data_IF_868655382909
#
_entry.id   IF_868655382909
#
_cell.length_a   1.000
_cell.length_b   1.000
_cell.length_c   1.000
_cell.angle_alpha   90.00
_cell.angle_beta   90.00
_cell.angle_gamma   90.00
#
_symmetry.space_group_name_H-M   'P 1'
#
loop_
_entity.id
_entity.type
_entity.pdbx_description
1 polymer ?
#
# COMPACT_ATOMS: atom_id res chain seq x y z
N UNK A 1 -16.88 12.01 15.52
CA UNK A 1 -15.92 11.13 15.22
C UNK A 1 -15.42 10.96 13.63
N UNK A 2 -15.65 12.12 12.72
CA UNK A 2 -15.13 11.38 11.61
C UNK A 2 -14.01 10.86 11.37
N UNK A 3 -13.60 9.35 11.18
CA UNK A 3 -12.42 8.98 10.87
C UNK A 3 -11.92 9.27 9.98
N UNK A 4 -10.18 9.74 9.32
CA UNK A 4 -10.12 9.74 8.24
C UNK A 4 -10.88 9.29 7.35
N UNK A 5 -11.08 8.13 7.18
CA UNK A 5 -12.16 7.09 5.64
C UNK A 5 -13.11 7.90 5.27
N UNK A 6 -14.05 8.53 6.45
CA UNK A 6 -14.63 9.34 6.27
C UNK A 6 -15.00 10.47 4.94
N UNK A 7 -13.67 11.26 5.02
CA UNK A 7 -12.91 12.11 4.24
C UNK A 7 -12.92 11.85 3.15
N UNK A 8 -12.07 10.38 3.12
CA UNK A 8 -11.56 9.69 1.51
C UNK A 8 -12.79 8.94 1.06
N UNK A 9 -14.02 8.35 1.51
CA UNK A 9 -14.83 8.04 0.48
C UNK A 9 -15.91 9.31 0.35
N UNK A 10 -15.58 10.52 1.07
CA UNK A 10 -16.36 11.58 0.36
C UNK A 10 -15.35 12.43 -0.96
N UNK A 11 -14.47 11.86 -1.30
CA UNK A 11 -13.70 12.22 -2.15
C UNK A 11 -12.68 13.23 -2.11
N UNK A 12 -12.96 14.15 -0.63
CA UNK A 12 -12.23 15.05 -0.35
C UNK A 12 -10.41 14.83 -0.63
N UNK A 13 -10.15 13.76 0.14
CA UNK A 13 -8.61 13.28 0.21
C UNK A 13 -7.81 13.25 -1.69
N UNK A 14 -9.03 12.35 -2.18
CA UNK A 14 -8.45 12.31 -3.76
C UNK A 14 -7.81 13.69 -5.02
N UNK A 15 -8.21 14.59 -4.27
CA UNK A 15 -8.16 15.89 -4.91
C UNK A 15 -7.32 16.61 -3.89
N UNK A 16 -7.08 16.22 -2.74
CA UNK A 16 -6.33 17.34 -1.93
C UNK A 16 -4.99 15.87 -1.53
N UNK A 17 -4.67 15.47 -2.18
CA UNK A 17 -3.67 14.91 -1.80
C UNK A 17 -2.68 14.85 -3.01
N UNK A 18 -3.61 15.15 -4.31
CA UNK A 18 -2.88 15.53 -5.66
C UNK A 18 -2.16 14.38 -6.28
N UNK A 19 -1.12 14.70 -7.59
CA UNK A 19 -0.38 14.29 -7.88
C UNK A 19 -1.16 12.65 -8.37
N UNK A 20 -0.13 11.65 -8.54
CA UNK A 20 -0.14 10.58 -9.20
C UNK A 20 -1.16 9.59 -7.87
N UNK A 21 -1.01 10.01 -7.03
CA UNK A 21 -1.37 8.91 -5.74
C UNK A 21 -3.13 9.39 -5.58
N UNK A 22 -3.28 11.38 -5.81
CA UNK A 22 -4.42 11.73 -5.75
C UNK A 22 -5.22 10.76 -6.89
N UNK A 23 -4.73 10.79 -8.36
CA UNK A 23 -5.05 10.10 -9.55
C UNK A 23 -5.76 8.49 -9.16
N UNK A 24 -4.81 7.79 -8.51
CA UNK A 24 -4.80 6.33 -8.42
C UNK A 24 -6.31 6.13 -7.12
N UNK A 25 -6.25 7.02 -6.38
CA UNK A 25 -7.03 7.20 -5.25
C UNK A 25 -8.07 7.52 -5.80
N UNK A 26 -8.32 8.44 -6.89
CA UNK A 26 -10.00 8.85 -7.09
C UNK A 26 -10.12 7.80 -7.88
N UNK A 27 -9.45 7.27 -8.90
CA UNK A 27 -9.86 5.84 -10.33
C UNK A 27 -10.45 4.99 -8.79
N UNK A 28 -9.97 4.54 -8.14
CA UNK A 28 -10.50 3.72 -7.03
C UNK A 28 -11.20 3.54 -6.35
N UNK A 29 -12.13 4.78 -6.14
CA UNK A 29 -13.11 5.41 -5.64
C UNK A 29 -14.68 5.40 -6.10
N UNK A 30 -14.26 5.38 -7.60
CA UNK A 30 -15.75 5.02 -8.46
C UNK A 30 -16.57 6.04 -8.53
N UNK A 31 -17.53 5.44 -8.09
CA UNK A 31 -19.02 5.99 -7.85
C UNK A 31 -18.56 6.81 -6.84
N UNK A 32 -17.92 6.82 -5.86
CA UNK A 32 -17.90 7.48 -4.25
C UNK A 32 -17.11 8.96 -5.06
N UNK A 33 -16.72 8.83 -5.80
CA UNK A 33 -15.95 10.19 -6.12
C UNK A 33 -17.02 11.45 -6.81
N UNK A 34 -18.37 10.93 -7.42
CA UNK A 34 -19.38 11.92 -8.13
C UNK A 34 -20.55 12.53 -7.23
N UNK A 35 -20.09 11.84 -5.84
CA UNK A 35 -20.78 12.39 -4.70
C UNK A 35 -20.17 13.44 -4.01
N UNK A 36 -18.58 13.45 -4.05
CA UNK A 36 -18.25 14.58 -3.01
C UNK A 36 -17.50 16.01 -4.19
N UNK A 37 -17.51 15.67 -4.83
CA UNK A 37 -17.10 16.97 -6.24
C UNK A 37 -17.68 18.36 -5.27
N UNK A 38 -18.68 17.87 -5.18
CA UNK A 38 -19.95 19.32 -4.59
C UNK A 38 -19.24 19.87 -3.06
N UNK A 39 -18.42 19.40 -2.56
CA UNK A 39 -18.31 19.25 -1.26
C UNK A 39 -16.96 19.72 -1.20
N UNK A 40 -16.09 19.63 -2.20
CA UNK A 40 -14.58 20.02 -1.81
C UNK A 40 -14.11 21.43 -1.78
N UNK A 41 -14.71 22.28 -2.21
CA UNK A 41 -14.52 23.66 -2.54
C UNK A 41 -15.42 24.30 -0.57
N UNK A 42 -15.54 23.63 0.70
CA UNK A 42 -16.19 23.68 1.76
C UNK A 42 -14.88 23.52 2.38
N UNK A 43 -14.46 22.24 2.55
CA UNK A 43 -13.42 21.75 3.22
C UNK A 43 -12.29 21.74 3.01
N UNK A 44 -11.82 22.15 1.37
CA UNK A 44 -10.49 23.04 1.38
C UNK A 44 -9.97 24.26 2.54
N UNK A 45 -10.97 24.84 2.98
CA UNK A 45 -10.93 26.22 3.61
C UNK A 45 -10.63 25.28 5.31
N UNK A 46 -11.11 24.39 5.79
CA UNK A 46 -11.05 23.43 6.85
C UNK A 46 -9.58 22.63 7.23
N UNK A 47 -8.48 22.36 6.01
CA UNK A 47 -7.63 21.97 6.50
C UNK A 47 -7.74 20.48 6.94
N UNK A 48 -7.04 19.39 6.05
CA UNK A 48 -6.72 18.11 6.98
C UNK A 48 -5.86 18.00 7.23
N UNK A 49 -5.79 17.63 8.58
CA UNK A 49 -4.77 17.36 9.45
C UNK A 49 -3.85 16.47 8.69
N UNK A 50 -2.20 16.83 9.37
CA UNK A 50 -1.32 15.82 8.30
C UNK A 50 -1.36 14.73 8.49
N UNK A 51 -2.01 13.94 9.81
CA UNK A 51 -2.15 12.48 10.05
C UNK A 51 -3.15 11.80 9.42
N UNK A 52 -4.28 12.99 9.10
CA UNK A 52 -5.30 11.90 7.99
C UNK A 52 -5.19 12.16 6.68
N UNK A 53 -3.80 12.90 6.30
CA UNK A 53 -3.20 12.88 4.55
C UNK A 53 -2.09 11.86 5.09
N UNK A 54 -1.53 11.35 5.89
CA UNK A 54 -0.07 10.53 5.37
C UNK A 54 -1.19 9.01 5.82
N UNK A 55 -2.39 9.03 6.62
CA UNK A 55 -2.63 7.66 6.29
C UNK A 55 -3.19 7.57 4.87
N UNK A 56 -4.10 8.11 4.84
CA UNK A 56 -4.62 8.12 2.93
C UNK A 56 -3.43 7.89 2.22
N UNK A 57 -2.73 8.50 2.01
CA UNK A 57 -1.03 8.45 1.58
C UNK A 57 -0.45 6.98 1.87
N UNK A 58 -0.82 6.95 3.06
CA UNK A 58 -0.07 4.96 3.20
C UNK A 58 -0.91 3.89 2.96
N UNK A 59 -2.00 3.96 3.33
CA UNK A 59 -3.31 3.26 2.32
C UNK A 59 -3.19 3.29 1.11
N UNK A 60 -3.06 4.02 0.31
CA UNK A 60 -3.71 4.32 -1.13
C UNK A 60 -2.06 3.69 -1.44
N UNK A 61 -0.66 4.08 -1.72
CA UNK A 61 -0.04 3.44 -1.55
C UNK A 61 0.61 1.91 -1.26
N UNK A 62 0.31 1.52 -0.19
CA UNK A 62 0.16 -0.07 -0.10
C UNK A 62 -0.35 -0.82 -0.54
N UNK A 63 -1.42 -0.20 -1.27
CA UNK A 63 -3.02 -1.79 -1.92
C UNK A 63 -2.56 -1.97 -3.17
N UNK A 64 -2.20 -0.21 -3.89
CA UNK A 64 -1.31 -0.15 -4.83
C UNK A 64 -0.17 -1.11 -5.43
N UNK A 65 0.70 -0.95 -4.48
CA UNK A 65 1.75 -1.40 -4.69
C UNK A 65 1.90 -3.00 -4.51
N UNK A 66 1.20 -3.07 -3.95
CA UNK A 66 0.80 -5.03 -3.33
C UNK A 66 0.09 -5.42 -4.32
N UNK A 67 -0.88 -4.57 -5.20
CA UNK A 67 -1.22 -5.42 -6.39
C UNK A 67 0.01 -5.05 -7.86
N UNK A 68 0.70 -3.65 -7.90
CA UNK A 68 2.27 -4.20 -8.62
C UNK A 68 3.40 -4.94 -8.43
N UNK A 69 3.32 -5.32 -7.22
CA UNK A 69 4.56 -6.62 -7.06
C UNK A 69 3.93 -7.42 -7.45
N UNK A 70 2.16 -8.00 -6.57
CA UNK A 70 2.21 -9.10 -6.91
C UNK A 70 1.77 -9.99 -8.53
N UNK A 71 1.80 -8.80 -9.76
CA UNK A 71 1.50 -8.80 -11.08
C UNK A 71 2.73 -8.81 -11.56
N UNK A 72 4.13 -8.52 -11.06
CA UNK A 72 5.25 -8.44 -11.64
C UNK A 72 5.96 -9.75 -12.79
N UNK A 73 5.21 -10.90 -11.80
CA UNK A 73 5.65 -12.33 -12.52
C UNK A 73 4.55 -12.92 -13.58
N UNK A 74 3.74 -11.69 -14.41
CA UNK A 74 2.56 -11.84 -15.01
C UNK A 74 1.56 -12.39 -14.11
N UNK A 75 1.61 -12.93 -13.29
CA UNK A 75 0.71 -13.83 -12.64
C UNK A 75 0.47 -13.45 -11.11
N UNK A 76 -1.15 -12.79 -10.61
CA UNK A 76 -1.25 -12.96 -9.49
C UNK A 76 -2.02 -14.28 -8.69
N UNK A 77 -1.34 -14.77 -7.36
CA UNK A 77 -1.44 -15.84 -6.70
C UNK A 77 -2.38 -15.83 -5.91
N UNK A 78 -3.08 -17.12 -5.17
CA UNK A 78 -3.85 -16.68 -4.28
C UNK A 78 -3.58 -16.51 -2.97
N UNK A 79 -2.12 -16.80 -2.64
CA UNK A 79 -1.39 -16.61 -1.16
C UNK A 79 -1.32 -15.06 -1.45
N UNK A 80 -0.45 -14.18 -2.77
CA UNK A 80 -0.59 -12.89 -2.63
C UNK A 80 -1.92 -12.16 -2.35
N UNK A 81 -3.55 -12.64 -2.70
CA UNK A 81 -4.52 -12.24 -2.46
C UNK A 81 -5.02 -12.40 -0.74
N UNK A 82 -4.47 -13.51 -0.42
CA UNK A 82 -4.49 -13.76 1.32
C UNK A 82 -3.68 -13.08 2.27
N UNK A 83 -2.90 -12.43 1.35
CA UNK A 83 -1.86 -11.75 2.07
C UNK A 83 -2.68 -10.26 2.53
N UNK A 84 -3.24 -9.69 0.93
CA UNK A 84 -3.78 -8.22 0.72
C UNK A 84 -5.39 -8.34 1.64
N UNK A 85 -5.93 -9.74 2.00
CA UNK A 85 -6.63 -9.59 2.43
C UNK A 85 -6.76 -9.90 4.06
N UNK A 86 -5.14 -9.98 4.56
CA UNK A 86 -4.71 -9.88 5.60
C UNK A 86 -4.49 -8.81 6.15
N UNK A 87 -3.96 -8.10 5.40
CA UNK A 87 -3.45 -6.74 5.60
C UNK A 87 -4.81 -5.72 6.30
N UNK A 88 -5.95 -6.11 5.37
CA UNK A 88 -7.05 -5.36 5.15
C UNK A 88 -7.69 -5.72 6.85
N UNK A 89 -7.22 -7.34 7.36
CA UNK A 89 -7.76 -7.38 8.36
C UNK A 89 -7.25 -6.90 10.06
N UNK A 90 -5.91 -6.67 9.50
CA UNK A 90 -5.16 -6.05 10.53
C UNK A 90 -5.36 -4.36 10.50
N UNK A 91 -5.93 -3.91 9.28
CA UNK A 91 -6.42 -2.28 9.32
C UNK A 91 -7.97 -2.37 9.70
N UNK A 92 -8.82 -3.23 10.33
CA UNK A 92 -10.29 -3.71 10.57
C UNK A 92 -10.45 -2.94 9.29
N UNK A 93 -10.52 -2.78 8.21
CA UNK A 93 -11.17 -2.35 7.44
C UNK A 93 -12.59 -2.98 7.43
N UNK A 94 -13.84 -1.80 6.87
CA UNK A 94 -15.28 -2.72 6.66
C UNK A 94 -15.52 -2.64 5.42
N UNK A 95 -16.74 -3.08 5.29
CA UNK A 95 -17.13 -3.82 3.30
C UNK A 95 -16.16 -2.67 2.34
N UNK A 96 -17.23 -1.49 2.41
CA UNK A 96 -16.28 -0.24 1.92
C UNK A 96 -15.34 0.04 1.54
N UNK A 97 -14.34 -0.21 2.72
CA UNK A 97 -13.26 0.46 2.46
C UNK A 97 -12.26 -1.03 1.55
N UNK A 98 -12.73 -1.78 2.14
CA UNK A 98 -12.11 -3.44 1.39
C UNK A 98 -12.22 -3.09 -0.06
N UNK A 99 -13.80 -2.52 -0.49
CA UNK A 99 -13.99 -2.51 -2.23
C UNK A 99 -12.86 -1.39 -2.63
N UNK A 100 -12.47 -0.39 -1.73
CA UNK A 100 -11.52 0.56 -2.61
C UNK A 100 -10.08 0.14 -2.27
N UNK A 101 -9.71 -0.79 -1.06
CA UNK A 101 -8.33 -1.40 -1.52
C UNK A 101 -7.93 -2.72 -2.58
N UNK A 102 -9.30 -3.37 -2.53
CA UNK A 102 -9.00 -4.25 -4.03
C UNK A 102 -9.18 -3.47 -4.81
N UNK A 103 -10.14 -2.02 -5.31
CA UNK A 103 -10.17 -1.64 -6.63
C UNK A 103 -8.38 -0.56 -6.63
N UNK A 104 -8.01 0.07 -5.63
CA UNK A 104 -6.31 0.19 -5.44
C UNK A 104 -5.92 -1.14 -6.29
N UNK A 105 -5.58 -2.18 -5.54
CA UNK A 105 -5.22 -3.35 -5.86
C UNK A 105 -4.92 -3.23 -7.60
N UNK A 106 -6.11 -3.55 -7.64
CA UNK A 106 -6.56 -3.34 -9.25
C UNK A 106 -5.61 -2.77 -10.19
N UNK A 107 -5.46 -1.54 -9.46
CA UNK A 107 -4.89 0.26 -10.19
C UNK A 107 -3.47 -0.44 -10.48
N UNK A 108 -3.30 -0.72 -9.27
CA UNK A 108 -1.54 -1.17 -9.14
C UNK A 108 -1.14 -2.19 -10.53
N UNK A 109 -2.14 -2.94 -10.64
CA UNK A 109 -1.79 -4.59 -11.78
C UNK A 109 -2.05 -3.66 -12.96
N UNK A 110 -2.48 -2.63 -13.12
CA UNK A 110 -2.03 -2.21 -14.51
C UNK A 110 -0.75 -1.73 -15.27
N UNK A 111 -0.72 -2.18 -16.23
CA UNK A 111 0.79 -1.81 -17.31
C UNK A 111 1.29 -0.46 -17.45
N UNK A 112 0.16 0.70 -17.34
CA UNK A 112 0.26 1.91 -17.19
C UNK A 112 0.69 2.29 -15.73
N UNK A 113 0.34 2.03 -14.56
CA UNK A 113 0.73 2.02 -13.35
C UNK A 113 2.24 3.16 -13.12
N UNK A 114 2.09 4.60 -12.79
CA UNK A 114 2.78 5.27 -12.61
C UNK A 114 3.58 5.28 -11.32
N UNK A 115 4.19 3.63 -11.20
CA UNK A 115 5.25 3.54 -10.04
C UNK A 115 6.05 4.39 -9.37
N UNK A 116 6.81 4.38 -10.21
CA UNK A 116 7.75 5.85 -9.66
C UNK A 116 7.19 7.13 -9.28
N UNK A 117 6.61 7.92 -9.74
CA UNK A 117 6.05 8.85 -9.56
C UNK A 117 5.31 8.36 -8.37
N UNK A 118 4.53 7.41 -8.21
CA UNK A 118 3.73 7.48 -7.26
C UNK A 118 4.57 7.12 -5.98
N UNK A 119 6.00 5.92 -5.89
CA UNK A 119 6.90 6.18 -4.71
C UNK A 119 7.63 7.46 -4.51
N UNK A 120 7.78 7.99 -5.64
CA UNK A 120 8.25 9.75 -5.12
C UNK A 120 7.47 10.78 -4.50
N UNK A 121 5.79 10.09 -4.69
CA UNK A 121 5.18 11.35 -3.99
C UNK A 121 4.77 10.72 -2.39
N UNK A 122 5.14 9.23 -1.87
CA UNK A 122 5.03 8.47 -1.18
C UNK A 122 5.99 9.34 -0.23
N UNK A 123 7.28 8.94 -0.33
CA UNK A 123 8.36 9.53 0.00
C UNK A 123 8.34 11.10 0.51
N UNK A 124 8.13 11.79 -0.25
CA UNK A 124 7.85 13.53 -0.13
C UNK A 124 6.54 13.43 0.89
N UNK A 125 5.49 12.85 0.64
CA UNK A 125 4.42 12.73 2.16
C UNK A 125 4.68 12.36 3.64
N UNK A 126 5.87 11.04 3.33
CA UNK A 126 5.84 10.71 4.45
C UNK A 126 7.74 10.99 5.10
N UNK A 127 7.85 12.10 4.74
CA UNK A 127 9.48 12.69 4.79
C UNK A 127 9.68 12.54 6.20
N UNK A 128 8.71 12.85 7.13
CA UNK A 128 9.12 12.67 8.86
C UNK A 128 9.05 11.31 9.14
N UNK A 129 8.18 10.43 8.83
CA UNK A 129 7.66 9.27 9.11
C UNK A 129 8.54 7.84 8.74
N UNK A 130 9.58 7.72 8.96
CA UNK A 130 10.07 6.30 8.46
C UNK A 130 10.42 5.55 8.80
N UNK A 131 9.40 5.18 10.18
CA UNK A 131 8.54 3.86 10.60
C UNK A 131 7.40 3.21 9.29
N UNK A 132 6.91 4.54 9.11
CA UNK A 132 5.53 4.13 7.91
C UNK A 132 6.27 3.56 6.75
N UNK A 133 7.04 4.28 6.19
CA UNK A 133 8.11 3.82 5.33
C UNK A 133 8.27 2.48 5.42
N UNK A 134 9.02 1.96 6.59
CA UNK A 134 9.60 0.85 7.20
C UNK A 134 8.32 -0.47 7.20
N UNK A 135 7.07 0.18 7.73
CA UNK A 135 5.99 -1.05 7.76
C UNK A 135 5.40 -0.94 5.65
N UNK A 136 5.40 0.08 5.66
CA UNK A 136 5.09 -0.48 3.42
C UNK A 136 5.93 -0.88 3.31
N UNK A 137 7.68 -1.41 3.55
CA UNK A 137 8.22 -2.07 2.83
C UNK A 137 8.70 -3.42 3.22
N UNK A 138 7.92 -3.47 4.64
CA UNK A 138 7.47 -5.11 5.62
C UNK A 138 6.66 -6.02 4.81
N UNK A 139 5.12 -4.79 4.71
CA UNK A 139 4.53 -5.56 3.82
C UNK A 139 4.34 -5.97 2.48
N UNK A 140 4.92 -4.95 1.64
CA UNK A 140 5.47 -5.29 0.16
C UNK A 140 6.25 -6.29 0.36
N UNK A 141 7.34 -6.78 0.93
CA UNK A 141 8.49 -7.82 1.23
C UNK A 141 7.53 -9.13 1.74
N UNK A 142 6.92 -8.67 2.26
CA UNK A 142 5.88 -10.12 3.19
C UNK A 142 4.76 -10.74 2.22
N UNK A 143 4.52 -9.53 0.82
CA UNK A 143 3.51 -9.98 -0.09
C UNK A 143 3.99 -10.64 -1.47
N UNK A 144 5.31 -10.37 -1.29
CA UNK A 144 5.81 -11.17 -2.29
C UNK A 144 6.83 -12.60 -1.79
N UNK A 145 6.84 -12.72 -0.57
CA UNK A 145 7.29 -13.81 0.20
C UNK A 145 5.79 -15.22 0.73
N UNK A 146 4.41 -14.53 0.36
CA UNK A 146 3.24 -15.03 0.68
C UNK A 146 3.07 -16.53 0.10
N UNK A 147 3.75 -17.06 -0.99
CA UNK A 147 3.80 -18.49 -1.36
C UNK A 147 5.13 -18.90 -0.46
N UNK A 148 5.71 -18.57 0.56
CA UNK A 148 7.05 -19.64 0.82
C UNK A 148 8.30 -19.09 0.21
N UNK A 149 8.54 -18.23 -1.37
CA UNK A 149 9.71 -18.02 -2.10
C UNK A 149 9.36 -16.60 -1.98
N UNK A 150 10.57 -16.05 -2.23
CA UNK A 150 10.64 -15.01 -2.98
C UNK A 150 11.47 -14.90 -4.54
N UNK A 151 10.67 -14.83 -6.15
CA UNK A 151 11.05 -15.07 -6.64
C UNK A 151 12.58 -14.01 -7.23
N UNK A 152 13.28 -14.18 -7.46
CA UNK A 152 14.39 -13.40 -8.25
C UNK A 152 14.21 -11.97 -8.76
N UNK A 153 12.92 -12.15 -9.94
CA UNK A 153 12.68 -10.99 -10.29
C UNK A 153 11.55 -10.05 -9.16
N UNK A 154 11.00 -10.50 -8.45
CA UNK A 154 10.37 -9.67 -7.37
C UNK A 154 11.10 -9.25 -6.31
N UNK A 155 11.97 -9.56 -6.10
CA UNK A 155 13.29 -9.40 -5.21
C UNK A 155 13.77 -8.04 -5.96
N UNK A 156 14.76 -8.35 -6.95
CA UNK A 156 15.18 -7.45 -7.45
C UNK A 156 13.94 -6.15 -7.92
N UNK A 157 13.09 -6.21 -7.90
CA UNK A 157 11.39 -5.05 -8.50
C UNK A 157 11.44 -4.20 -6.75
N UNK A 158 11.40 -5.04 -5.63
CA UNK A 158 11.51 -4.68 -3.90
C UNK A 158 12.28 -3.91 -3.80
N UNK A 159 13.60 -4.61 -4.29
CA UNK A 159 15.18 -3.51 -3.92
C UNK A 159 14.93 -1.97 -4.72
N UNK A 160 14.25 -2.27 -5.91
CA UNK A 160 13.93 -0.88 -6.39
C UNK A 160 13.33 0.42 -6.01
N UNK A 161 12.45 -0.19 -5.25
CA UNK A 161 11.35 -0.09 -4.31
C UNK A 161 12.13 0.69 -3.28
N UNK A 162 12.69 -0.20 -2.63
CA UNK A 162 13.43 0.20 -1.61
C UNK A 162 14.32 1.62 -1.54
N UNK A 163 15.45 1.43 -2.98
CA UNK A 163 16.14 2.32 -2.75
C UNK A 163 15.25 3.61 -3.63
N UNK A 164 14.09 3.43 -4.06
CA UNK A 164 13.41 4.72 -4.66
C UNK A 164 13.33 5.28 -3.33
N UNK A 165 13.22 4.30 -2.24
CA UNK A 165 12.38 5.24 -0.76
C UNK A 165 13.46 5.47 0.20
N UNK A 166 14.70 5.47 -0.06
CA UNK A 166 16.55 5.98 0.30
C UNK A 166 16.55 4.84 1.22
N UNK A 167 16.24 3.73 1.18
CA UNK A 167 17.05 2.15 1.78
C UNK A 167 18.08 2.15 1.21
N UNK A 168 19.05 1.77 1.94
CA UNK A 168 20.91 1.31 1.39
C UNK A 168 20.45 0.01 1.10
N UNK A 169 21.63 -0.89 0.22
CA UNK A 169 21.05 -2.04 -0.07
C UNK A 169 21.62 -2.98 1.13
N UNK A 170 22.43 -2.71 1.88
CA UNK A 170 22.41 -3.36 3.49
C UNK A 170 21.38 -3.10 4.25
N UNK A 171 21.19 -2.11 4.21
CA UNK A 171 19.19 -1.70 5.34
C UNK A 171 18.21 -2.82 4.61
N UNK A 172 17.96 -2.86 3.15
CA UNK A 172 17.07 -3.79 2.60
C UNK A 172 17.46 -5.16 2.64
N UNK A 173 18.73 -5.56 2.45
CA UNK A 173 19.53 -7.23 2.94
C UNK A 173 18.72 -7.52 4.33
N UNK A 174 18.94 -6.35 5.54
CA UNK A 174 18.40 -6.67 7.06
C UNK A 174 17.39 -6.54 6.88
N UNK A 175 16.43 -6.23 6.25
CA UNK A 175 14.82 -6.40 6.01
C UNK A 175 14.43 -7.41 5.99
N UNK A 176 14.44 -8.10 5.04
CA UNK A 176 14.45 -9.50 4.15
C UNK A 176 15.53 -10.55 4.72
N UNK A 177 16.52 -10.49 5.43
CA UNK A 177 16.73 -11.51 6.54
C UNK A 177 15.77 -11.90 7.92
N UNK A 178 15.18 -10.40 8.04
CA UNK A 178 14.19 -10.34 9.49
C UNK A 178 13.06 -11.59 9.00
N UNK A 179 12.49 -11.00 7.66
CA UNK A 179 11.29 -11.52 7.47
C UNK A 179 11.56 -12.95 7.25
N UNK A 180 12.32 -13.46 6.24
CA UNK A 180 12.97 -14.51 6.21
C UNK A 180 13.21 -15.39 7.72
N UNK A 181 14.07 -15.07 8.70
CA UNK A 181 13.70 -15.22 9.82
C UNK A 181 12.56 -15.72 10.68
N UNK A 182 11.32 -15.18 10.01
CA UNK A 182 10.50 -14.93 11.14
C UNK A 182 9.44 -15.88 10.40
N UNK A 183 9.92 -16.31 8.85
CA UNK A 183 9.10 -17.28 8.08
C UNK A 183 9.21 -19.00 8.75
N UNK A 184 11.06 -18.66 8.61
CA UNK A 184 11.83 -20.21 9.40
C UNK A 184 10.93 -20.41 10.43
N UNK A 185 10.50 -19.26 11.53
CA UNK A 185 10.20 -19.43 13.17
C UNK A 185 9.00 -20.24 13.01
N UNK A 186 8.01 -19.52 12.55
CA UNK A 186 6.88 -19.92 12.16
C UNK A 186 6.30 -21.18 11.56
N UNK A 187 7.00 -21.70 10.46
CA UNK A 187 7.52 -22.67 10.08
C UNK A 187 7.89 -24.26 10.99
N UNK A 188 9.00 -23.81 11.88
CA UNK A 188 9.24 -24.63 12.95
C UNK A 188 8.06 -24.91 14.02
N UNK A 189 7.55 -24.17 14.27
CA UNK A 189 6.02 -23.91 15.12
C UNK A 189 4.98 -25.08 14.86
N UNK A 190 4.91 -24.73 13.71
CA UNK A 190 3.38 -25.09 13.01
C UNK A 190 3.96 -27.14 12.95
N UNK A 191 5.45 -27.46 12.96
CA UNK A 191 6.08 -28.85 13.03
C UNK A 191 5.53 -29.66 14.17
N UNK A 192 5.95 -28.76 15.07
CA UNK A 192 6.15 -29.07 16.44
C UNK A 192 5.16 -29.77 17.26
N UNK A 193 3.64 -29.32 16.63
CA UNK A 193 2.74 -29.34 17.14
C UNK A 193 1.40 -30.30 16.49
N UNK A 194 2.31 -31.72 16.17
CA UNK A 194 1.83 -32.72 15.27
C UNK A 194 2.28 -34.08 15.74
#
# INVERSE_FOLDING_TARGET
NMSWWGKVVGGTFGFMMGGPLGAVLGASLGNYFDGGLDRLSLDDSLGLGATERVQSVFFTTTFALMGYVAKSDGKVTIDEIAMAEKVMDQMRLNQQQRTVAINLFNEGKKPDFPVHEVLAQFKRESFRRRNLIQIFLEIIAATAFADGRLDPREKTLIEGIAHDLGYSKPEFDALLSRLSGQAHFNDSESSKDK
#
